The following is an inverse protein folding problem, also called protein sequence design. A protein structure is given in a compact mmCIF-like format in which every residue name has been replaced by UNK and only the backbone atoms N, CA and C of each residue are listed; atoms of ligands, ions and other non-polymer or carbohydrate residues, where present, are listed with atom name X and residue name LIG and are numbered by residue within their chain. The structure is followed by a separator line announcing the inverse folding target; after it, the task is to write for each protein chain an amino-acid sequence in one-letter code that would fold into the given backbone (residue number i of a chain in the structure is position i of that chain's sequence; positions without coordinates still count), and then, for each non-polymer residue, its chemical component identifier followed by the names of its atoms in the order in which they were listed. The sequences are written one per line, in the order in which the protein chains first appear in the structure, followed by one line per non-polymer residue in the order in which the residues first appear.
data_IF_479587544402
#
_entry.id   IF_479587544402
#
_cell.length_a   1.000
_cell.length_b   1.000
_cell.length_c   1.000
_cell.angle_alpha   90.00
_cell.angle_beta   90.00
_cell.angle_gamma   90.00
#
_symmetry.space_group_name_H-M   'P 1'
#
loop_
_entity.id
_entity.type
_entity.pdbx_description
1 polymer ?
#
# COMPACT_ATOMS: atom_id res chain seq x y z
N UNK A 1 39.60 -5.90 -10.40
CA UNK A 1 39.94 -4.98 -9.30
C UNK A 1 38.65 -3.87 -9.00
N UNK A 2 37.73 -4.58 -8.34
CA UNK A 2 37.18 -5.56 -7.08
C UNK A 2 35.56 -5.99 -6.74
N UNK A 3 35.41 -6.92 -7.37
CA UNK A 3 35.58 -8.25 -6.30
C UNK A 3 34.60 -7.86 -4.69
N UNK A 4 33.48 -7.84 -4.34
CA UNK A 4 33.01 -8.35 -3.65
C UNK A 4 31.38 -8.37 -3.76
N UNK A 5 30.80 -9.10 -4.03
CA UNK A 5 30.13 -10.27 -4.02
C UNK A 5 29.89 -11.78 -4.55
N UNK A 6 30.94 -12.46 -4.21
CA UNK A 6 30.90 -13.85 -4.45
C UNK A 6 30.19 -14.56 -2.99
N UNK A 7 29.30 -14.24 -3.02
CA UNK A 7 28.23 -15.07 -1.82
C UNK A 7 26.65 -15.69 -2.18
N UNK A 8 26.59 -15.43 -3.04
CA UNK A 8 25.21 -15.81 -3.40
C UNK A 8 25.34 -17.64 -3.98
N UNK A 9 24.68 -18.67 -2.98
CA UNK A 9 24.66 -20.07 -3.15
C UNK A 9 23.89 -20.07 -4.63
N UNK A 10 23.46 -19.49 -5.46
CA UNK A 10 23.16 -19.45 -6.58
C UNK A 10 24.21 -19.93 -8.13
N UNK A 11 25.33 -19.27 -7.35
CA UNK A 11 26.50 -19.52 -8.87
C UNK A 11 27.11 -20.76 -8.75
N UNK A 12 27.23 -21.60 -7.88
CA UNK A 12 27.96 -22.80 -7.87
C UNK A 12 26.70 -24.00 -8.25
N UNK A 13 25.97 -23.80 -8.12
CA UNK A 13 24.91 -24.86 -9.03
C UNK A 13 24.89 -25.00 -10.33
N UNK A 14 25.18 -23.74 -11.02
CA UNK A 14 25.39 -23.94 -12.95
C UNK A 14 26.78 -24.53 -13.41
N UNK A 15 27.62 -25.09 -12.69
CA UNK A 15 28.21 -25.65 -13.41
C UNK A 15 28.55 -26.99 -13.28
N UNK A 16 27.62 -28.16 -12.91
CA UNK A 16 27.80 -29.56 -12.44
C UNK A 16 26.48 -29.70 -13.09
N UNK A 17 26.60 -30.42 -13.99
CA UNK A 17 26.41 -31.86 -14.19
C UNK A 17 26.22 -32.11 -15.93
N UNK A 18 27.12 -32.59 -17.14
CA UNK A 18 26.61 -33.32 -18.18
C UNK A 18 26.02 -34.57 -17.66
N UNK A 19 24.80 -35.13 -18.45
CA UNK A 19 24.72 -36.37 -18.79
C UNK A 19 24.35 -37.57 -17.95
N UNK A 20 23.34 -38.18 -17.89
CA UNK A 20 22.93 -39.44 -18.14
C UNK A 20 21.61 -40.54 -17.31
N UNK A 21 20.82 -40.91 -18.27
CA UNK A 21 19.48 -41.47 -17.58
C UNK A 21 19.34 -41.67 -16.52
N UNK A 22 18.13 -41.78 -15.49
CA UNK A 22 16.79 -43.00 -15.34
C UNK A 22 15.63 -42.16 -15.17
N UNK A 23 14.27 -42.36 -15.86
CA UNK A 23 13.25 -42.59 -15.07
C UNK A 23 12.43 -43.00 -14.47
N UNK A 24 11.42 -42.79 -13.99
CA UNK A 24 10.20 -43.08 -14.63
C UNK A 24 8.73 -42.60 -14.02
N UNK A 25 7.94 -41.51 -15.09
CA UNK A 25 6.95 -42.14 -15.71
C UNK A 25 6.08 -42.03 -14.96
N UNK A 26 4.89 -40.86 -15.30
CA UNK A 26 3.51 -40.52 -15.73
C UNK A 26 3.05 -39.52 -16.38
N UNK A 27 2.71 -39.79 -17.54
CA UNK A 27 1.70 -39.52 -18.91
C UNK A 27 0.47 -38.79 -18.60
N UNK A 28 0.77 -37.59 -19.04
CA UNK A 28 -0.60 -36.54 -20.22
C UNK A 28 0.20 -36.72 -21.04
N UNK A 29 -0.66 -36.36 -22.73
CA UNK A 29 -0.04 -36.28 -23.98
C UNK A 29 -0.44 -34.88 -24.37
N UNK A 30 0.57 -34.23 -25.17
CA UNK A 30 0.81 -33.55 -25.83
C UNK A 30 -0.71 -32.46 -26.62
N UNK A 31 -0.42 -31.07 -26.50
CA UNK A 31 0.52 -30.07 -27.49
C UNK A 31 1.06 -29.54 -27.35
N UNK A 32 2.13 -29.18 -28.40
CA UNK A 32 3.44 -28.66 -28.40
C UNK A 32 3.23 -27.13 -28.36
N UNK A 33 4.50 -26.47 -27.57
CA UNK A 33 5.16 -25.66 -28.13
C UNK A 33 5.14 -24.06 -28.32
N UNK A 34 5.18 -23.14 -28.53
CA UNK A 34 5.57 -21.85 -29.00
C UNK A 34 6.73 -21.35 -27.77
N UNK A 35 7.89 -20.88 -27.81
CA UNK A 35 9.11 -20.25 -27.16
C UNK A 35 8.96 -19.52 -27.51
N UNK A 36 9.28 -18.22 -26.71
CA UNK A 36 10.22 -17.07 -27.13
C UNK A 36 9.35 -16.14 -27.66
N UNK A 37 8.59 -15.32 -27.08
CA UNK A 37 7.70 -14.08 -27.73
C UNK A 37 7.05 -13.36 -26.51
N UNK A 38 7.44 -13.48 -25.22
CA UNK A 38 6.96 -12.27 -24.41
C UNK A 38 7.74 -11.36 -24.10
N UNK A 39 8.90 -11.28 -24.13
CA UNK A 39 9.72 -10.20 -23.97
C UNK A 39 10.03 -8.87 -24.90
N UNK A 40 9.50 -9.41 -26.16
CA UNK A 40 8.83 -8.56 -27.00
C UNK A 40 7.71 -7.70 -27.64
N UNK A 41 7.16 -8.15 -27.01
CA UNK A 41 5.67 -8.22 -27.28
C UNK A 41 5.40 -6.88 -25.58
N UNK A 42 6.27 -6.26 -25.29
CA UNK A 42 6.29 -5.14 -24.45
C UNK A 42 6.18 -3.74 -25.10
N UNK A 43 6.86 -3.43 -26.22
CA UNK A 43 7.49 -2.20 -26.67
C UNK A 43 6.27 -1.48 -27.71
N UNK A 44 4.97 -1.97 -27.72
CA UNK A 44 4.07 -1.06 -28.57
C UNK A 44 2.82 -1.40 -27.37
N UNK A 45 2.41 -0.19 -26.70
CA UNK A 45 0.90 -0.23 -26.18
C UNK A 45 0.88 1.48 -26.09
N UNK A 46 0.44 1.54 -26.85
CA UNK A 46 -0.13 2.76 -27.32
C UNK A 46 -1.90 3.45 -26.85
N UNK A 47 -1.73 4.70 -25.79
CA UNK A 47 -2.66 4.75 -24.93
C UNK A 47 -4.32 4.35 -25.11
N UNK A 48 -4.79 3.57 -25.75
CA UNK A 48 -5.97 2.77 -25.43
C UNK A 48 -5.65 1.45 -24.80
N UNK A 49 -4.73 0.73 -24.18
CA UNK A 49 -4.36 -0.19 -23.69
C UNK A 49 -5.06 -0.46 -21.92
N UNK A 50 -4.89 0.72 -21.59
CA UNK A 50 -5.45 0.83 -20.15
C UNK A 50 -6.58 0.44 -19.59
N UNK A 51 -7.72 1.22 -20.68
CA UNK A 51 -8.93 0.95 -20.77
C UNK A 51 -9.52 -0.51 -21.16
N UNK A 52 -8.82 -1.16 -21.69
CA UNK A 52 -9.24 -2.52 -21.73
C UNK A 52 -8.78 -3.98 -20.40
N UNK A 53 -7.79 -3.38 -20.01
CA UNK A 53 -7.50 -3.95 -18.76
C UNK A 53 -8.06 -3.32 -17.73
N UNK A 54 -8.42 -2.06 -17.64
CA UNK A 54 -9.61 -2.08 -16.07
C UNK A 54 -11.07 -3.10 -16.22
N UNK A 55 -11.25 -2.91 -17.64
CA UNK A 55 -12.73 -3.64 -17.62
C UNK A 55 -12.80 -5.06 -17.31
N UNK A 56 -11.59 -5.49 -17.93
CA UNK A 56 -11.00 -7.04 -17.73
C UNK A 56 -11.09 -7.46 -16.29
N UNK A 57 -9.80 -6.97 -15.31
CA UNK A 57 -10.24 -6.64 -13.98
C UNK A 57 -10.99 -6.66 -12.95
N UNK A 58 -12.11 -6.02 -13.64
CA UNK A 58 -13.28 -5.21 -12.79
C UNK A 58 -14.63 -6.82 -12.24
N UNK A 59 -14.20 -7.77 -12.84
CA UNK A 59 -15.25 -8.76 -12.52
C UNK A 59 -14.86 -10.27 -12.61
N UNK A 60 -13.74 -10.45 -12.91
CA UNK A 60 -13.17 -12.30 -12.72
C UNK A 60 -11.84 -12.44 -12.36
N UNK A 61 -11.12 -11.93 -12.56
CA UNK A 61 -9.55 -11.79 -11.66
C UNK A 61 -9.37 -11.95 -10.24
N UNK A 62 -9.97 -12.60 -9.54
CA UNK A 62 -9.64 -13.19 -7.79
C UNK A 62 -8.53 -13.15 -7.88
N UNK A 63 -8.00 -12.64 -6.64
CA UNK A 63 -6.82 -12.25 -6.48
C UNK A 63 -6.03 -13.62 -6.68
N UNK A 64 -5.27 -13.84 -7.35
CA UNK A 64 -4.22 -14.69 -7.25
C UNK A 64 -3.42 -14.04 -6.64
N UNK A 65 -3.26 -14.57 -4.96
CA UNK A 65 -1.90 -14.45 -4.51
C UNK A 65 -1.10 -15.47 -4.40
N UNK A 66 -0.11 -15.49 -4.62
CA UNK A 66 0.60 -16.44 -4.86
C UNK A 66 1.06 -16.91 -3.59
N UNK A 67 1.21 -15.99 -2.78
CA UNK A 67 1.90 -16.58 -1.29
C UNK A 67 1.57 -15.93 -0.24
N UNK A 68 1.30 -15.56 0.76
CA UNK A 68 1.67 -14.72 1.89
C UNK A 68 2.57 -14.00 2.10
N UNK A 69 2.26 -12.42 2.82
CA UNK A 69 3.43 -11.47 3.00
C UNK A 69 4.68 -11.79 4.25
N UNK A 70 5.85 -11.31 3.59
CA UNK A 70 6.95 -11.49 4.76
C UNK A 70 6.52 -10.68 5.83
N UNK A 71 6.01 -9.64 6.13
CA UNK A 71 5.42 -8.94 7.34
C UNK A 71 4.52 -9.65 8.31
N UNK A 72 3.98 -10.48 7.36
CA UNK A 72 2.66 -11.21 8.63
C UNK A 72 3.20 -12.27 9.50
N UNK A 73 4.49 -12.83 9.36
CA UNK A 73 5.35 -13.85 10.17
C UNK A 73 5.89 -13.20 11.08
N UNK A 74 6.28 -11.80 11.64
CA UNK A 74 6.65 -11.00 12.18
C UNK A 74 5.68 -11.05 13.92
N UNK A 75 6.53 -11.43 14.92
CA UNK A 75 6.01 -12.00 15.95
C UNK A 75 4.87 -10.34 16.82
N UNK A 76 3.87 -11.54 18.05
CA UNK A 76 3.13 -9.86 18.45
C UNK A 76 4.43 -8.76 19.00
N UNK A 77 5.47 -9.04 19.59
CA UNK A 77 6.17 -8.17 19.89
C UNK A 77 6.80 -7.26 19.25
N UNK A 78 6.92 -7.75 17.84
CA UNK A 78 7.77 -6.79 16.72
C UNK A 78 6.90 -5.82 16.25
N UNK A 79 5.02 -6.60 15.97
CA UNK A 79 3.88 -5.87 15.77
C UNK A 79 3.73 -4.74 16.85
N UNK A 80 4.13 -5.33 17.76
CA UNK A 80 3.76 -3.91 19.20
C UNK A 80 5.02 -2.98 18.83
N UNK A 81 5.96 -3.44 18.76
CA UNK A 81 6.95 -2.52 18.37
C UNK A 81 6.78 -1.59 17.66
N UNK A 82 6.21 -2.08 16.28
CA UNK A 82 5.50 -1.13 15.27
C UNK A 82 4.49 -0.14 15.90
N UNK A 83 3.29 -0.50 16.61
CA UNK A 83 2.32 -0.10 17.16
C UNK A 83 2.91 1.43 17.49
N UNK A 84 3.92 1.18 18.55
CA UNK A 84 4.79 1.92 19.83
C UNK A 84 5.59 3.29 19.17
N UNK A 85 5.91 3.21 17.73
CA UNK A 85 6.13 4.36 16.54
C UNK A 85 5.01 4.92 16.28
N UNK A 86 4.36 4.70 16.08
CA UNK A 86 3.13 5.45 15.27
C UNK A 86 2.49 6.48 15.74
N UNK A 87 2.47 7.80 15.16
CA UNK A 87 1.68 8.69 15.66
C UNK A 87 0.36 8.81 15.09
N UNK A 88 -0.83 9.64 15.30
CA UNK A 88 -1.86 10.08 14.30
C UNK A 88 -1.74 10.71 13.20
N UNK A 89 -1.93 10.64 12.10
CA UNK A 89 -0.89 10.79 10.49
C UNK A 89 -0.38 10.38 10.00
N UNK A 90 0.41 9.41 10.65
CA UNK A 90 1.09 8.37 10.02
C UNK A 90 0.69 8.21 8.50
N UNK A 91 1.47 7.75 7.39
CA UNK A 91 1.19 7.41 6.63
C UNK A 91 2.26 5.97 6.11
N UNK A 92 1.40 4.97 6.36
CA UNK A 92 1.82 3.63 5.70
C UNK A 92 2.18 3.52 4.22
N UNK A 93 2.93 2.76 3.71
CA UNK A 93 3.30 2.31 2.52
C UNK A 93 3.40 1.14 2.33
N UNK A 94 2.89 0.29 1.27
CA UNK A 94 3.02 -1.19 1.34
C UNK A 94 3.41 -1.29 -0.08
N UNK A 95 4.36 -2.51 0.08
CA UNK A 95 5.04 -3.18 -0.75
C UNK A 95 4.39 -5.11 -1.23
N UNK A 96 3.74 -5.33 -2.18
CA UNK A 96 3.23 -6.13 -2.34
C UNK A 96 3.39 -7.07 -3.42
N UNK A 97 4.75 -7.84 -3.91
CA UNK A 97 4.91 -8.15 -5.46
C UNK A 97 4.11 -9.42 -5.85
N UNK A 98 3.30 -9.81 -5.06
CA UNK A 98 2.54 -11.27 -4.85
C UNK A 98 1.17 -10.96 -5.42
N UNK A 99 1.13 -9.76 -5.28
CA UNK A 99 -0.15 -9.89 -5.87
C UNK A 99 -0.09 -9.24 -7.40
N UNK A 100 -0.95 -9.52 -8.21
CA UNK A 100 -1.43 -9.29 -8.88
C UNK A 100 -1.53 -7.70 -9.69
N UNK A 101 -1.97 -7.05 -9.33
CA UNK A 101 -2.36 -5.65 -8.90
C UNK A 101 -0.74 -4.75 -8.55
N UNK A 102 -0.09 -5.29 -8.32
CA UNK A 102 1.07 -4.71 -7.54
C UNK A 102 1.82 -4.65 -8.74
N UNK A 103 1.85 -5.55 -9.81
CA UNK A 103 2.37 -5.11 -11.71
C UNK A 103 1.83 -4.00 -12.08
N UNK A 104 1.12 -3.78 -12.17
CA UNK A 104 -0.34 -2.51 -12.94
C UNK A 104 -0.10 -1.39 -12.18
N UNK A 105 0.78 -1.10 -11.04
CA UNK A 105 0.98 0.46 -10.34
C UNK A 105 2.38 0.54 -10.21
N UNK A 106 2.09 1.49 -11.41
CA UNK A 106 4.09 1.98 -11.68
C UNK A 106 4.44 2.83 -10.22
N UNK A 107 5.68 1.79 -10.05
CA UNK A 107 6.74 2.65 -9.00
C UNK A 107 6.74 1.12 -7.99
N UNK A 108 8.21 1.51 -6.48
CA UNK A 108 8.19 0.54 -5.57
C UNK A 108 6.73 0.27 -4.65
N UNK A 109 6.13 1.46 -4.09
CA UNK A 109 5.25 1.19 -3.58
C UNK A 109 3.60 0.78 -4.22
N UNK A 110 2.59 0.17 -3.67
CA UNK A 110 1.63 0.04 -4.46
C UNK A 110 0.16 0.09 -3.71
N UNK A 111 0.54 0.86 -2.21
CA UNK A 111 -0.81 0.50 -1.47
C UNK A 111 0.10 1.96 -0.61
N UNK A 112 -1.53 2.52 0.17
CA UNK A 112 -1.21 3.70 1.10
C UNK A 112 -2.21 3.31 2.07
N UNK A 113 -1.37 3.29 3.58
CA UNK A 113 -2.89 3.69 4.47
C UNK A 113 -2.52 4.65 5.42
N UNK A 114 -3.69 5.19 6.38
CA UNK A 114 -3.28 6.25 7.52
C UNK A 114 -3.65 5.92 8.92
N UNK A 115 -2.76 5.84 9.56
CA UNK A 115 -2.71 5.74 10.93
C UNK A 115 -3.53 6.55 11.91
N UNK A 116 -4.58 6.02 12.31
CA UNK A 116 -5.53 7.11 13.38
C UNK A 116 -5.31 7.43 14.62
N UNK A 117 -4.74 6.58 15.07
CA UNK A 117 -3.90 6.56 16.06
C UNK A 117 -4.92 5.87 17.40
N UNK A 118 -4.26 5.57 18.66
CA UNK A 118 -5.69 5.02 19.67
C UNK A 118 -6.22 6.10 20.45
N UNK A 119 -7.04 4.74 21.17
CA UNK A 119 -7.94 6.13 22.15
C UNK A 119 -7.92 7.48 22.83
N UNK A 120 -6.54 7.32 23.50
CA UNK A 120 -5.73 8.05 24.35
C UNK A 120 -5.23 9.09 22.98
N UNK A 121 -4.45 9.01 22.17
CA UNK A 121 -4.19 9.64 20.95
C UNK A 121 -5.63 11.02 20.49
N UNK A 122 -6.50 10.12 20.40
CA UNK A 122 -7.88 10.62 19.79
C UNK A 122 -8.59 11.58 20.47
N UNK A 123 -8.68 11.05 22.14
CA UNK A 123 -9.23 11.99 22.48
C UNK A 123 -8.10 13.47 23.45
N UNK A 124 -6.85 13.09 23.13
CA UNK A 124 -5.93 14.06 23.38
C UNK A 124 -5.85 15.59 22.24
N UNK A 125 -6.19 14.96 21.48
CA UNK A 125 -6.85 15.66 19.88
C UNK A 125 -8.34 16.11 19.55
N UNK A 126 -8.96 15.56 20.47
CA UNK A 126 -10.39 16.24 20.35
C UNK A 126 -11.15 15.51 19.38
N UNK A 127 -10.54 14.33 19.00
CA UNK A 127 -11.24 13.71 17.42
C UNK A 127 -12.97 12.66 18.03
N UNK A 128 -12.07 11.92 19.17
CA UNK A 128 -13.07 11.37 19.90
C UNK A 128 -14.50 11.45 20.18
N UNK A 129 -14.71 12.41 20.15
CA UNK A 129 -15.76 12.47 20.51
C UNK A 129 -16.64 13.44 19.04
N UNK A 130 -15.77 13.20 18.03
CA UNK A 130 -16.40 13.54 16.75
C UNK A 130 -16.57 11.96 16.15
N UNK A 131 -16.63 10.83 16.98
CA UNK A 131 -16.60 9.90 15.80
C UNK A 131 -17.75 9.14 15.65
N UNK A 132 -18.84 9.52 16.53
CA UNK A 132 -19.76 8.75 16.17
C UNK A 132 -21.01 9.54 15.14
N UNK A 133 -20.42 10.48 15.13
CA UNK A 133 -21.38 11.63 13.83
C UNK A 133 -20.74 11.14 12.84
N UNK A 134 -19.24 10.91 12.77
CA UNK A 134 -18.71 10.46 11.39
C UNK A 134 -19.44 8.95 10.93
N UNK A 135 -19.24 8.16 12.06
CA UNK A 135 -19.89 6.79 11.60
C UNK A 135 -21.55 7.06 11.21
N UNK A 136 -21.72 7.55 11.86
CA UNK A 136 -23.74 8.07 11.18
C UNK A 136 -23.79 8.56 9.67
N UNK A 137 -22.52 9.24 9.65
CA UNK A 137 -22.71 10.14 8.08
C UNK A 137 -22.08 8.67 7.39
N UNK A 138 -20.92 7.73 7.66
CA UNK A 138 -20.60 6.64 6.93
C UNK A 138 -21.58 5.62 6.45
N UNK A 139 -22.39 5.30 7.52
CA UNK A 139 -23.67 4.21 7.11
C UNK A 139 -24.83 4.93 6.77
N UNK A 140 -25.42 5.96 6.69
CA UNK A 140 -26.31 6.65 6.29
C UNK A 140 -26.48 6.69 4.90
N UNK A 141 -24.85 7.32 4.47
CA UNK A 141 -24.32 7.92 3.43
C UNK A 141 -24.06 6.95 2.46
N UNK A 142 -23.27 5.88 3.02
CA UNK A 142 -21.49 4.81 2.24
C UNK A 142 -22.29 3.77 2.34
N UNK A 143 -23.37 3.39 3.70
CA UNK A 143 -23.88 2.08 3.70
C UNK A 143 -22.77 1.28 4.46
N UNK A 144 -21.73 2.13 4.99
CA UNK A 144 -20.63 1.41 5.63
C UNK A 144 -21.52 -0.06 7.07
N UNK A 145 -21.35 -0.72 7.00
CA UNK A 145 -21.12 -2.23 7.61
C UNK A 145 -20.40 -2.26 8.51
N UNK A 146 -19.45 -2.06 9.00
CA UNK A 146 -18.43 -2.53 9.48
C UNK A 146 -18.60 -2.02 11.47
N UNK A 147 -17.89 -1.77 12.44
CA UNK A 147 -17.98 -1.90 14.01
C UNK A 147 -18.58 -0.39 13.76
N UNK A 148 -18.86 0.41 14.52
CA UNK A 148 -18.95 1.95 15.24
C UNK A 148 -17.11 2.09 15.52
N UNK A 149 -17.28 3.24 14.90
CA UNK A 149 -15.43 3.79 15.06
C UNK A 149 -14.92 4.01 16.57
N UNK A 150 -15.70 4.23 17.95
CA UNK A 150 -15.16 3.77 18.96
C UNK A 150 -14.46 2.29 19.15
N UNK A 151 -15.81 1.26 18.86
CA UNK A 151 -15.45 -0.26 19.07
C UNK A 151 -14.36 -0.75 18.20
N UNK A 152 -14.29 0.37 17.02
CA UNK A 152 -13.25 0.04 15.87
C UNK A 152 -11.66 0.22 16.29
N UNK A 153 -11.75 1.47 17.31
CA UNK A 153 -10.56 1.45 17.72
C UNK A 153 -9.99 1.10 18.78
N UNK A 154 -10.87 0.43 20.15
CA UNK A 154 -10.94 -0.25 20.90
C UNK A 154 -10.24 -1.49 20.50
N UNK A 155 -10.71 -2.19 19.27
CA UNK A 155 -10.68 -3.51 19.02
C UNK A 155 -9.02 -3.18 18.11
N UNK A 156 -8.62 -2.66 18.44
CA UNK A 156 -6.87 -2.49 17.59
C UNK A 156 -7.09 -2.01 15.87
N UNK A 157 -8.43 -1.55 15.59
CA UNK A 157 -7.84 -1.24 14.15
C UNK A 157 -8.31 0.40 14.04
N UNK A 158 -6.72 0.70 13.81
CA UNK A 158 -6.08 1.36 13.91
C UNK A 158 -5.64 2.17 12.31
N UNK A 159 -6.10 1.77 11.10
CA UNK A 159 -5.51 2.07 9.59
C UNK A 159 -6.66 2.04 9.39
N UNK A 160 -6.55 3.29 8.68
CA UNK A 160 -7.52 4.11 7.52
C UNK A 160 -7.13 3.42 6.27
N UNK A 161 -7.88 3.00 5.14
CA UNK A 161 -7.25 2.23 4.10
C UNK A 161 -8.69 2.22 2.84
N UNK A 162 -8.18 2.76 1.49
CA UNK A 162 -9.18 2.13 0.63
C UNK A 162 -8.53 1.00 0.33
N UNK A 163 -9.88 -0.30 -0.04
CA UNK A 163 -9.34 -1.17 -0.43
C UNK A 163 -10.72 -1.93 -1.43
N UNK A 164 -10.83 -2.56 -1.94
CA UNK A 164 -11.94 -3.11 -2.77
C UNK A 164 -12.95 -2.92 -2.43
N UNK A 165 -13.80 -3.19 -1.00
CA UNK A 165 -14.83 -3.40 -0.81
C UNK A 165 -15.40 -1.68 -0.25
N UNK A 166 -14.19 -0.53 -0.67
CA UNK A 166 -14.53 0.78 -0.08
C UNK A 166 -13.49 1.38 1.18
N UNK A 167 -13.52 1.85 1.36
CA UNK A 167 -12.67 2.46 2.63
C UNK A 167 -13.07 2.22 3.46
N UNK A 168 -11.90 1.68 5.04
CA UNK A 168 -12.18 0.81 5.47
C UNK A 168 -11.36 1.03 6.95
N UNK A 169 -11.59 0.90 8.29
CA UNK A 169 -10.80 0.94 9.36
C UNK A 169 -10.52 -0.32 9.76
N UNK A 170 -9.20 -1.10 9.58
CA UNK A 170 -8.62 -2.15 9.69
C UNK A 170 -6.97 -2.38 11.07
N UNK A 171 -6.43 -3.72 11.18
CA UNK A 171 -5.73 -3.40 12.35
C UNK A 171 -4.51 -3.70 11.55
N UNK A 172 -3.72 -3.41 12.05
CA UNK A 172 -2.36 -3.99 11.48
C UNK A 172 -2.05 -5.26 11.02
N UNK A 173 -3.22 -5.85 11.57
CA UNK A 173 -2.64 -7.61 11.14
C UNK A 173 -3.33 -7.52 9.98
N UNK A 174 -4.09 -7.28 9.23
CA UNK A 174 -4.77 -7.24 8.06
C UNK A 174 -4.01 -6.46 7.39
N UNK A 175 -2.91 -5.25 7.66
CA UNK A 175 -2.55 -4.60 6.72
C UNK A 175 -0.64 -4.91 6.33
N UNK A 176 -0.76 -6.39 7.32
CA UNK A 176 0.87 -6.66 7.19
C UNK A 176 0.84 -8.12 6.29
N UNK A 177 -0.34 -7.91 6.06
CA UNK A 177 -0.21 -9.05 4.89
C UNK A 177 0.65 -8.54 3.18
N UNK A 178 1.99 -7.97 3.50
CA UNK A 178 3.02 -7.39 2.77
C UNK A 178 4.18 -7.92 3.06
N UNK A 179 5.62 -7.39 2.08
CA UNK A 179 6.74 -7.22 2.06
C UNK A 179 7.66 -7.11 2.52
N UNK A 180 6.98 -5.43 2.01
CA UNK A 180 7.91 -4.23 3.08
C UNK A 180 6.71 -2.96 2.87
N UNK A 181 7.31 -2.44 4.38
CA UNK A 181 6.44 -1.40 5.22
C UNK A 181 7.36 -0.47 4.86
N UNK A 182 7.08 0.65 4.56
CA UNK A 182 7.63 2.30 4.81
C UNK A 182 6.28 3.15 5.76
N UNK A 183 6.88 3.48 6.51
CA UNK A 183 5.77 4.54 7.54
C UNK A 183 6.48 6.00 7.02
N UNK A 184 5.93 7.18 6.98
CA UNK A 184 6.60 8.12 7.00
C UNK A 184 5.27 9.75 7.75
N UNK A 185 5.97 10.72 8.09
CA UNK A 185 5.17 11.61 8.77
C UNK A 185 5.59 13.06 8.53
N UNK A 186 4.61 13.53 8.26
CA UNK A 186 4.89 15.08 8.74
C UNK A 186 4.62 15.62 10.09
N UNK A 187 5.61 16.23 10.09
CA UNK A 187 5.73 16.85 11.10
C UNK A 187 5.99 18.44 11.30
N UNK A 188 5.00 19.34 10.77
CA UNK A 188 4.91 20.77 10.79
C UNK A 188 3.48 20.53 11.45
N UNK A 189 2.84 19.78 11.39
CA UNK A 189 1.34 20.20 11.74
C UNK A 189 1.10 20.72 13.30
N UNK A 190 0.44 21.33 13.41
CA UNK A 190 -0.27 21.93 14.49
C UNK A 190 -1.00 20.67 15.26
N UNK A 191 -1.50 20.39 16.41
CA UNK A 191 -2.40 19.67 16.51
C UNK A 191 -3.74 19.80 16.41
N UNK A 192 -4.04 20.98 16.26
CA UNK A 192 -5.56 21.25 15.39
C UNK A 192 -5.60 21.04 13.72
N UNK A 193 -4.39 21.33 13.22
CA UNK A 193 -4.06 20.59 11.89
C UNK A 193 -4.61 19.08 11.83
N UNK A 194 -3.52 18.34 12.80
CA UNK A 194 -3.68 17.16 12.83
C UNK A 194 -5.21 16.53 13.21
N UNK A 195 -5.90 17.19 13.70
CA UNK A 195 -7.46 16.95 14.31
C UNK A 195 -8.34 16.97 12.69
N UNK A 196 -7.84 17.91 12.36
CA UNK A 196 -8.71 18.56 11.34
C UNK A 196 -8.40 16.99 10.08
N UNK A 197 -7.27 16.67 10.12
CA UNK A 197 -6.61 15.78 8.87
C UNK A 197 -7.13 14.51 9.25
N UNK A 198 -7.47 13.98 10.41
CA UNK A 198 -7.77 13.09 10.94
C UNK A 198 -9.43 12.84 10.89
N UNK A 199 -9.93 13.79 10.71
CA UNK A 199 -11.44 13.99 11.19
C UNK A 199 -11.68 14.20 9.42
N UNK A 200 -11.13 14.66 8.63
CA UNK A 200 -10.68 14.21 7.20
C UNK A 200 -10.73 12.66 6.98
N UNK A 201 -10.07 12.02 7.37
CA UNK A 201 -9.77 10.83 6.71
C UNK A 201 -10.44 10.08 7.16
N UNK A 202 -11.43 9.63 8.44
CA UNK A 202 -12.78 9.24 9.51
C UNK A 202 -13.48 9.46 8.23
N UNK A 203 -13.83 10.82 7.77
CA UNK A 203 -15.23 10.69 6.57
C UNK A 203 -14.68 10.09 5.61
N UNK A 204 -13.87 9.81 4.89
CA UNK A 204 -13.99 9.18 3.70
C UNK A 204 -14.42 7.80 3.95
N UNK A 205 -14.27 7.31 5.29
CA UNK A 205 -14.70 5.81 5.71
C UNK A 205 -16.05 5.55 5.21
N UNK A 206 -16.27 4.31 4.14
CA UNK A 206 -17.58 3.61 3.47
C UNK A 206 -17.78 4.40 2.15
N UNK A 207 -16.73 5.22 1.74
CA UNK A 207 -16.85 5.45 0.12
C UNK A 207 -16.53 4.05 -0.42
N UNK A 208 -16.92 3.98 -1.73
CA UNK A 208 -16.78 2.86 -2.48
C UNK A 208 -15.19 3.36 -3.05
N UNK A 209 -14.77 2.20 -3.74
CA UNK A 209 -13.12 1.93 -3.89
C UNK A 209 -13.38 2.73 -5.85
N UNK A 210 -12.86 3.53 -6.14
CA UNK A 210 -12.62 3.92 -7.32
C UNK A 210 -11.74 3.24 -8.04
N UNK A 211 -12.37 2.10 -8.79
CA UNK A 211 -11.56 1.10 -9.96
C UNK A 211 -11.81 2.00 -10.60
N UNK A 212 -12.21 3.40 -11.29
CA UNK A 212 -11.91 3.71 -12.79
C UNK A 212 -10.78 4.94 -12.70
N UNK A 213 -10.62 5.73 -11.66
CA UNK A 213 -9.85 6.17 -11.31
C UNK A 213 -9.85 7.45 -12.26
N UNK A 214 -11.65 7.72 -11.61
CA UNK A 214 -12.45 8.65 -11.50
C UNK A 214 -12.65 9.71 -10.86
N UNK A 215 -11.70 10.90 -10.18
CA UNK A 215 -12.01 11.57 -8.89
C UNK A 215 -12.36 12.44 -9.53
N UNK A 216 -13.87 12.34 -10.25
CA UNK A 216 -15.15 13.30 -10.32
C UNK A 216 -16.03 12.59 -9.41
N UNK A 217 -16.19 11.71 -9.00
CA UNK A 217 -16.84 10.93 -8.20
C UNK A 217 -16.85 11.27 -6.81
N UNK A 218 -17.44 12.13 -6.05
CA UNK A 218 -17.41 12.22 -4.72
C UNK A 218 -17.19 11.34 -3.96
N UNK A 219 -18.02 9.96 -4.16
CA UNK A 219 -18.21 9.02 -3.19
C UNK A 219 -17.56 7.59 -3.70
N UNK A 220 -16.53 8.23 -4.56
CA UNK A 220 -15.29 7.13 -4.99
C UNK A 220 -14.06 7.20 -4.65
N UNK A 221 -12.99 6.58 -3.75
CA UNK A 221 -11.97 6.91 -3.81
C UNK A 221 -10.61 5.93 -3.84
N UNK A 222 -9.42 6.08 -4.30
CA UNK A 222 -8.21 5.30 -4.59
C UNK A 222 -7.66 5.50 -3.45
N UNK A 223 -6.88 4.69 -3.42
CA UNK A 223 -5.57 4.63 -1.63
C UNK A 223 -5.11 5.53 -1.10
N UNK A 224 -4.35 6.44 -2.53
CA UNK A 224 -3.27 7.71 -2.43
C UNK A 224 -4.55 8.78 -2.46
N UNK A 225 -5.46 9.06 -2.87
CA UNK A 225 -6.56 9.96 -2.61
C UNK A 225 -7.09 10.01 -1.69
N UNK A 226 -6.98 9.22 -0.46
CA UNK A 226 -7.41 9.27 0.59
C UNK A 226 -6.66 10.32 1.29
N UNK A 227 -5.38 10.01 0.82
CA UNK A 227 -4.03 10.69 1.85
C UNK A 227 -4.17 12.28 1.24
N UNK A 228 -4.51 12.45 0.45
CA UNK A 228 -5.11 14.19 -0.82
C UNK A 228 -5.75 14.36 -0.21
N UNK A 229 -7.23 13.78 0.19
CA UNK A 229 -8.20 13.98 1.06
C UNK A 229 -8.58 14.52 2.83
N UNK A 230 -7.23 14.05 2.92
CA UNK A 230 -7.16 13.81 4.59
C UNK A 230 -6.39 15.40 4.74
N UNK A 231 -5.20 15.30 4.17
CA UNK A 231 -3.80 16.71 4.24
C UNK A 231 -4.56 17.81 3.06
N UNK A 232 -5.51 18.40 3.16
CA UNK A 232 -6.21 19.46 2.42
C UNK A 232 -5.31 20.73 2.29
N UNK A 233 -4.74 20.75 3.17
CA UNK A 233 -3.40 22.37 3.30
C UNK A 233 -2.06 21.83 2.78
N UNK A 234 -1.83 20.43 2.13
CA UNK A 234 -0.88 20.15 1.48
C UNK A 234 -0.83 19.71 -0.26
N UNK A 235 0.36 20.81 -0.58
CA UNK A 235 -0.10 20.49 -2.24
C UNK A 235 1.12 18.93 -2.84
N UNK A 236 0.61 18.15 -3.16
CA UNK A 236 0.77 17.28 -3.84
C UNK A 236 0.85 17.03 -4.89
N UNK A 237 2.21 16.55 -4.99
CA UNK A 237 2.90 16.25 -7.16
C UNK A 237 1.73 15.04 -7.66
N UNK A 238 0.44 16.04 -8.07
CA UNK A 238 -0.51 14.95 -8.95
C UNK A 238 -0.10 15.18 -10.00
N UNK A 239 0.30 14.24 -10.66
CA UNK A 239 0.50 13.96 -12.43
C UNK A 239 -1.44 14.25 -13.17
N UNK A 240 -1.66 15.07 -14.30
CA UNK A 240 -2.23 15.04 -14.82
C UNK A 240 -2.40 13.43 -16.11
N UNK A 241 -2.99 12.77 -15.87
CA UNK A 241 -3.32 11.72 -16.82
C UNK A 241 -4.40 11.78 -17.50
N UNK A 242 -4.35 11.48 -18.84
CA UNK A 242 -5.77 11.70 -19.70
C UNK A 242 -6.74 13.02 -18.92
N UNK A 243 -6.17 14.39 -18.48
CA UNK A 243 -7.22 14.94 -18.34
C UNK A 243 -7.43 15.29 -17.02
N UNK A 244 -6.73 14.20 -15.95
CA UNK A 244 -6.99 14.35 -14.52
C UNK A 244 -6.04 14.21 -13.64
N UNK A 245 -6.29 14.66 -12.65
CA UNK A 245 -5.34 14.99 -10.80
C UNK A 245 -4.87 13.48 -10.61
N UNK A 246 -4.20 12.70 -10.75
CA UNK A 246 -3.72 11.22 -9.64
C UNK A 246 -2.70 11.78 -8.90
N UNK A 247 -2.55 10.70 -7.95
CA UNK A 247 -1.68 10.61 -7.02
C UNK A 247 -1.03 9.35 -6.90
N UNK A 248 0.22 8.78 -7.03
CA UNK A 248 0.40 7.30 -6.92
C UNK A 248 0.88 7.09 -5.36
N UNK A 249 1.48 6.04 -4.44
CA UNK A 249 1.74 5.72 -3.60
C UNK A 249 3.13 6.79 -3.47
N UNK A 250 4.31 5.91 -4.87
CA UNK A 250 5.04 6.71 -4.94
C UNK A 250 5.91 8.32 -4.95
N UNK A 251 4.22 8.61 -5.50
CA UNK A 251 4.48 10.29 -5.35
C UNK A 251 3.59 10.77 -3.57
N UNK A 252 3.28 9.91 -2.92
CA UNK A 252 2.89 10.31 -1.57
C UNK A 252 4.57 10.21 -1.16
N UNK A 253 5.36 8.97 -1.39
CA UNK A 253 6.59 8.27 -0.51
C UNK A 253 7.66 9.94 -1.14
N UNK A 254 7.22 9.95 -2.33
CA UNK A 254 8.78 11.31 -2.34
C UNK A 254 7.93 12.85 -1.60
N UNK A 255 7.50 12.77 -0.98
CA UNK A 255 7.52 13.54 0.41
C UNK A 255 8.73 14.22 0.96
N UNK A 256 9.33 12.60 0.91
CA UNK A 256 10.94 12.56 1.83
C UNK A 256 12.02 13.66 0.97
N UNK A 257 11.66 13.43 -0.27
CA UNK A 257 12.59 14.14 -0.74
C UNK A 257 12.21 15.40 -1.15
N UNK A 258 11.11 16.15 -1.67
CA UNK A 258 10.04 17.05 -1.58
C UNK A 258 10.31 17.90 -1.11
N UNK A 259 9.81 17.78 0.07
CA UNK A 259 9.40 18.40 1.58
C UNK A 259 9.96 17.93 2.68
N UNK A 260 11.00 18.76 3.32
CA UNK A 260 11.74 18.74 4.81
C UNK A 260 11.27 18.61 5.46
N UNK A 261 9.45 18.76 5.50
CA UNK A 261 8.46 18.71 6.71
C UNK A 261 8.38 17.22 6.69
N UNK A 262 8.28 16.69 6.16
CA UNK A 262 8.41 15.04 5.99
C UNK A 262 9.42 13.81 6.41
N UNK A 263 9.48 13.31 7.39
CA UNK A 263 10.69 12.02 7.81
C UNK A 263 9.82 10.97 7.98
N UNK A 264 10.91 10.27 7.79
CA UNK A 264 11.07 8.40 7.96
C UNK A 264 10.31 8.41 9.34
N UNK A 265 9.44 7.29 9.63
CA UNK A 265 8.91 6.59 10.88
C UNK A 265 9.90 5.28 11.28
N UNK A 266 9.80 4.43 10.39
CA UNK A 266 10.34 3.09 9.91
C UNK A 266 10.51 2.40 8.60
N UNK A 267 11.27 1.65 8.57
CA UNK A 267 11.01 0.89 7.54
C UNK A 267 11.23 -0.61 7.63
N UNK A 268 10.50 -1.26 6.80
CA UNK A 268 11.16 -2.80 7.10
C UNK A 268 10.97 -3.47 5.43
N UNK A 269 11.85 -4.00 5.35
CA UNK A 269 12.24 -4.69 3.88
C UNK A 269 12.19 -6.24 3.93
N UNK A 270 11.59 -6.88 2.72
CA UNK A 270 11.22 -8.63 3.10
C UNK A 270 11.72 -9.08 4.85
N UNK A 271 10.21 -8.10 5.37
CA UNK A 271 10.40 -8.50 6.87
C UNK A 271 11.07 -8.42 8.11
N UNK A 272 12.23 -7.45 7.22
CA UNK A 272 13.49 -6.65 8.53
C UNK A 272 13.18 -5.36 9.00
N UNK A 273 13.24 -5.09 9.76
CA UNK A 273 13.35 -3.69 10.39
C UNK A 273 14.87 -3.19 9.50
N UNK A 274 14.59 -2.02 9.08
CA UNK A 274 15.88 -1.38 8.28
C UNK A 274 16.55 -0.27 9.77
N UNK A 275 17.83 -0.40 10.03
CA UNK A 275 18.26 0.21 11.36
C UNK A 275 19.24 1.39 10.73
N UNK A 276 19.48 2.79 11.58
CA UNK A 276 20.20 3.75 11.12
C UNK A 276 19.24 4.67 10.39
N UNK A 277 20.00 5.61 9.36
CA UNK A 277 19.24 6.92 8.38
C UNK A 277 18.43 6.33 7.27
N UNK A 278 17.10 6.52 7.74
CA UNK A 278 15.60 5.83 6.64
C UNK A 278 15.49 6.41 5.55
N UNK A 279 16.00 7.84 5.42
CA UNK A 279 15.77 8.90 4.80
C UNK A 279 16.38 8.13 3.38
N UNK A 280 17.93 8.73 3.07
CA UNK A 280 18.71 7.65 2.20
C UNK A 280 17.94 6.36 1.19
N UNK A 281 17.90 5.32 2.24
CA UNK A 281 16.74 4.33 2.08
C UNK A 281 15.63 4.24 1.29
N UNK A 282 14.91 5.04 1.88
CA UNK A 282 13.60 5.34 1.51
C UNK A 282 13.60 5.87 -0.26
N UNK A 283 14.73 6.89 -0.28
CA UNK A 283 15.17 7.79 -1.69
C UNK A 283 15.40 6.67 -2.85
N UNK A 284 16.60 5.83 -2.46
CA UNK A 284 16.96 5.02 -3.40
C UNK A 284 16.11 3.48 -3.37
N UNK A 285 14.47 3.44 -2.98
CA UNK A 285 13.90 2.89 -3.32
C UNK A 285 12.87 3.59 -4.74
N UNK A 286 13.13 5.15 -4.70
CA UNK A 286 12.42 5.63 -5.60
C UNK A 286 12.73 6.05 -6.87
N UNK A 287 13.85 5.24 -6.93
CA UNK A 287 14.74 5.88 -7.99
C UNK A 287 14.57 4.78 -9.45
#
# INVERSE_FOLDING_TARGET
MNQLISGSFSYREMLQMKEYDIKPSFKINRFNVISNKLYDRIKIINNNGTELVSKMFGNTAGMIVVRRGTMELLSDEEKSEIIHKMEPMDILLEKAPFRLTDYFIPGYWCHVGVWAGNENQLKALGVWDSLPKLYDIAVEKYGYTGPNFHNSIRSGRNIIESLRPGVQINTLQNFLNIDDLGVIRFTAQSDEDKKTYLINAFSQIGKNYDFSFNVESTDEIVCSELVYASFEDLVWDTKKQMGRYTISPDQVARKLITDTRFAPVLLYLNGKSIDGELKPVFNALLD
#
